data_IF_379757753050
#
_entry.id   IF_379757753050
#
_cell.length_a   1.000
_cell.length_b   1.000
_cell.length_c   1.000
_cell.angle_alpha   90.00
_cell.angle_beta   90.00
_cell.angle_gamma   90.00
#
_symmetry.space_group_name_H-M   'P 1'
#
loop_
_entity.id
_entity.type
_entity.pdbx_description
1 polymer ?
#
# COMPACT_ATOMS: atom_id res chain seq x y z
N UNK A 1 24.09 -6.09 30.69
CA UNK A 1 23.50 -5.97 29.64
C UNK A 1 22.33 -6.94 29.77
N UNK A 2 21.07 -6.39 29.74
CA UNK A 2 20.03 -6.34 29.97
C UNK A 2 19.75 -7.52 29.07
N UNK A 3 19.09 -8.39 29.34
CA UNK A 3 18.59 -9.80 28.76
C UNK A 3 17.65 -9.13 28.16
N UNK A 4 17.55 -8.92 26.64
CA UNK A 4 16.56 -8.37 25.42
C UNK A 4 15.35 -9.38 25.55
N UNK A 5 15.47 -10.58 25.86
CA UNK A 5 14.87 -11.87 25.66
C UNK A 5 13.61 -11.51 26.63
N UNK A 6 14.29 -11.06 27.78
CA UNK A 6 13.39 -10.74 28.64
C UNK A 6 12.08 -9.94 28.24
N UNK A 7 12.28 -9.09 27.16
CA UNK A 7 11.21 -7.91 26.73
C UNK A 7 10.89 -8.01 25.64
N UNK A 8 11.06 -9.63 25.30
CA UNK A 8 10.23 -9.64 23.76
C UNK A 8 8.73 -9.72 24.02
N UNK A 9 7.84 -10.54 25.53
CA UNK A 9 6.95 -10.74 25.36
C UNK A 9 5.61 -9.31 25.37
N UNK A 10 6.55 -8.18 26.15
CA UNK A 10 6.07 -7.12 26.26
C UNK A 10 5.83 -6.53 24.52
N UNK A 11 6.93 -6.67 23.83
CA UNK A 11 7.31 -5.68 22.52
C UNK A 11 6.11 -6.81 21.44
N UNK A 12 5.97 -7.96 21.57
CA UNK A 12 4.97 -9.07 20.99
C UNK A 12 3.44 -8.38 20.85
N UNK A 13 3.44 -8.12 22.75
CA UNK A 13 1.91 -7.37 22.95
C UNK A 13 1.31 -6.03 22.38
N UNK A 14 2.27 -5.17 22.68
CA UNK A 14 2.33 -3.82 21.79
C UNK A 14 2.10 -3.80 20.38
N UNK A 15 3.15 -4.90 19.70
CA UNK A 15 2.59 -5.12 18.28
C UNK A 15 1.33 -5.24 17.94
N UNK A 16 0.80 -6.68 18.53
CA UNK A 16 -0.52 -7.71 18.76
C UNK A 16 -1.44 -6.24 18.80
N UNK A 17 -1.39 -5.93 19.59
CA UNK A 17 -2.53 -4.53 20.11
C UNK A 17 -2.71 -3.58 19.23
N UNK A 18 -1.13 -2.73 18.64
CA UNK A 18 -1.00 -2.23 17.72
C UNK A 18 -1.65 -2.62 16.12
N UNK A 19 -1.70 -3.54 15.54
CA UNK A 19 -2.50 -4.72 14.70
C UNK A 19 -3.48 -4.37 14.94
N UNK A 20 -4.19 -5.14 15.91
CA UNK A 20 -5.81 -4.93 16.11
C UNK A 20 -6.34 -3.92 16.21
N UNK A 21 -5.29 -2.85 16.73
CA UNK A 21 -6.02 -1.27 16.44
C UNK A 21 -6.35 -1.08 14.84
N UNK A 22 -5.80 -1.59 14.04
CA UNK A 22 -5.49 -1.14 13.10
C UNK A 22 -6.47 -2.01 12.06
N UNK A 23 -6.34 -3.06 12.29
CA UNK A 23 -7.44 -4.13 11.73
C UNK A 23 -9.06 -3.95 12.39
N UNK A 24 -9.43 -3.00 13.37
CA UNK A 24 -10.87 -2.82 13.69
C UNK A 24 -10.79 -1.13 12.90
N UNK A 25 -9.67 -0.32 12.71
CA UNK A 25 -9.80 1.08 12.04
C UNK A 25 -10.05 0.51 10.43
N UNK A 26 -9.41 -0.56 9.84
CA UNK A 26 -9.52 -0.85 8.38
C UNK A 26 -11.16 -1.68 8.10
N UNK A 27 -11.63 -2.38 9.39
CA UNK A 27 -12.80 -2.93 8.95
C UNK A 27 -14.32 -2.03 9.36
N UNK A 28 -13.71 -1.10 10.50
CA UNK A 28 -14.85 -0.11 10.83
C UNK A 28 -14.87 1.51 10.28
N UNK A 29 -13.99 1.76 9.72
CA UNK A 29 -13.91 3.50 9.35
C UNK A 29 -13.15 3.24 7.93
N UNK A 30 -12.44 2.55 7.36
CA UNK A 30 -11.52 2.60 6.04
C UNK A 30 -13.19 2.26 4.65
N UNK A 31 -14.34 1.82 5.04
CA UNK A 31 -15.04 1.40 3.87
C UNK A 31 -15.46 2.91 3.76
N UNK A 32 -15.81 3.38 4.58
CA UNK A 32 -16.67 5.04 4.35
C UNK A 32 -15.62 5.89 3.95
N UNK A 33 -14.36 5.69 4.70
CA UNK A 33 -12.86 6.80 4.22
C UNK A 33 -12.80 6.53 2.63
N UNK A 34 -12.35 4.87 1.92
CA UNK A 34 -12.21 4.93 0.60
C UNK A 34 -12.98 5.50 -0.45
N UNK A 35 -14.70 5.40 0.17
CA UNK A 35 -15.29 6.38 -1.20
C UNK A 35 -14.94 7.98 -1.03
N UNK A 36 -14.20 8.42 0.19
CA UNK A 36 -14.30 9.42 -0.05
C UNK A 36 -12.71 10.03 -0.51
N UNK A 37 -12.03 9.17 -0.11
CA UNK A 37 -10.65 8.90 -0.68
C UNK A 37 -10.17 9.33 -1.90
N UNK A 38 -11.50 8.22 -2.94
CA UNK A 38 -11.62 8.68 -4.29
C UNK A 38 -10.13 8.40 -4.88
N UNK A 39 -10.07 9.11 -6.24
CA UNK A 39 -9.19 9.05 -6.99
C UNK A 39 -7.31 10.22 -6.01
N UNK A 40 -7.03 9.60 -4.91
CA UNK A 40 -6.17 10.48 -4.22
C UNK A 40 -4.90 9.42 -3.95
N UNK A 41 -3.99 10.20 -3.30
CA UNK A 41 -2.38 8.95 -3.02
C UNK A 41 -2.43 7.93 -2.88
N UNK A 42 -3.48 7.15 -1.96
CA UNK A 42 -3.68 5.72 -2.01
C UNK A 42 -4.40 4.73 -3.19
N UNK A 43 -5.00 5.82 -4.11
CA UNK A 43 -5.31 5.14 -5.60
C UNK A 43 -3.90 5.29 -6.10
N UNK A 44 -3.54 5.79 -6.29
CA UNK A 44 -1.64 6.65 -7.58
C UNK A 44 -1.03 5.33 -6.78
N UNK A 45 -0.87 5.07 -5.24
CA UNK A 45 0.63 4.05 -5.33
C UNK A 45 -0.16 2.74 -5.34
N UNK A 46 -1.42 2.59 -5.40
CA UNK A 46 -1.71 0.94 -5.74
C UNK A 46 -1.96 0.62 -6.81
N UNK A 47 -2.56 1.47 -8.05
CA UNK A 47 -2.65 1.94 -9.48
C UNK A 47 -1.11 1.26 -10.06
N UNK A 48 -0.36 2.52 -9.65
CA UNK A 48 0.85 2.22 -9.93
C UNK A 48 1.86 0.87 -9.65
N UNK A 49 1.67 0.43 -8.52
CA UNK A 49 2.30 -1.20 -8.21
C UNK A 49 1.42 -2.41 -8.84
N UNK A 50 0.19 -1.98 -9.47
CA UNK A 50 -0.42 -2.99 -10.28
C UNK A 50 0.78 -2.69 -11.76
N UNK A 51 1.30 -1.85 -11.83
CA UNK A 51 1.53 -1.41 -12.89
C UNK A 51 2.55 -2.28 -13.51
N UNK A 52 3.52 -1.76 -11.95
CA UNK A 52 4.53 -2.32 -12.09
C UNK A 52 4.62 -3.76 -12.16
N UNK A 53 3.88 -4.58 -11.30
CA UNK A 53 3.69 -5.70 -11.04
C UNK A 53 3.36 -6.30 -12.61
N UNK A 54 2.74 -5.77 -13.50
CA UNK A 54 2.28 -5.73 -14.78
C UNK A 54 3.44 -5.89 -15.66
N UNK A 55 4.62 -5.33 -15.15
CA UNK A 55 5.39 -5.13 -16.39
C UNK A 55 5.51 -4.16 -17.21
N UNK A 56 4.63 -2.73 -17.07
CA UNK A 56 4.49 -1.83 -17.58
C UNK A 56 5.44 -0.71 -17.17
N UNK A 57 6.03 -1.19 -15.97
CA UNK A 57 6.92 0.06 -15.48
C UNK A 57 6.52 1.22 -14.73
N UNK A 58 7.12 1.94 -14.44
CA UNK A 58 6.96 3.45 -13.36
C UNK A 58 6.47 4.51 -14.55
N UNK A 59 4.97 4.34 -15.34
CA UNK A 59 4.15 5.23 -15.89
C UNK A 59 3.68 6.11 -14.85
N UNK A 60 2.53 7.04 -15.42
CA UNK A 60 1.58 7.72 -14.68
C UNK A 60 0.32 6.82 -15.05
N UNK A 61 -0.29 6.72 -13.77
CA UNK A 61 -1.53 5.93 -13.60
C UNK A 61 -2.60 6.67 -14.18
N UNK A 62 -3.04 7.86 -14.06
CA UNK A 62 -4.02 8.46 -14.51
C UNK A 62 -4.24 8.86 -15.57
N UNK A 63 -3.10 8.54 -16.25
CA UNK A 63 -2.70 8.65 -17.92
C UNK A 63 -3.27 7.55 -18.83
N UNK A 64 -2.35 6.82 -17.86
CA UNK A 64 -2.91 4.77 -18.53
C UNK A 64 -4.18 4.85 -18.32
N UNK A 65 -4.89 4.60 -17.13
CA UNK A 65 -5.99 4.47 -17.22
C UNK A 65 -7.15 5.28 -17.41
N UNK A 66 -6.96 6.45 -17.42
CA UNK A 66 -8.26 7.33 -17.88
C UNK A 66 -8.03 8.00 -19.52
N UNK A 67 -6.40 7.64 -20.27
CA UNK A 67 -6.66 8.09 -21.51
C UNK A 67 -5.46 7.75 -21.90
N UNK A 68 -5.13 6.09 -21.48
CA UNK A 68 -4.55 4.93 -22.57
C UNK A 68 -3.23 5.06 -23.01
N UNK A 69 -2.44 6.40 -22.13
CA UNK A 69 -1.39 7.22 -22.51
C UNK A 69 -0.14 6.22 -21.59
N UNK A 70 0.94 5.98 -21.81
CA UNK A 70 1.75 5.90 -21.72
C UNK A 70 2.93 6.40 -20.80
N UNK A 71 2.87 7.33 -19.95
CA UNK A 71 3.98 8.23 -19.68
C UNK A 71 4.70 8.37 -18.92
N UNK A 72 6.21 7.96 -18.76
CA UNK A 72 6.50 7.85 -17.72
C UNK A 72 6.60 8.98 -16.39
N UNK A 73 6.53 8.24 -15.51
CA UNK A 73 6.50 8.76 -13.85
C UNK A 73 7.38 8.78 -13.01
N UNK A 74 8.26 9.80 -12.70
CA UNK A 74 8.71 10.02 -11.17
C UNK A 74 7.97 10.73 -9.84
N UNK A 75 6.56 11.10 -10.20
CA UNK A 75 6.35 11.85 -9.47
C UNK A 75 6.31 11.63 -7.65
N UNK A 76 5.97 10.16 -7.56
CA UNK A 76 6.50 9.54 -5.99
C UNK A 76 7.68 8.70 -6.02
N UNK A 77 8.48 8.28 -5.03
CA UNK A 77 9.65 7.81 -5.08
C UNK A 77 9.61 6.15 -5.34
N UNK A 78 9.91 5.25 -5.66
CA UNK A 78 9.85 4.18 -6.21
C UNK A 78 9.91 3.21 -4.97
N UNK A 79 10.62 3.39 -3.77
CA UNK A 79 10.69 2.23 -2.89
C UNK A 79 9.26 1.42 -1.83
N UNK A 80 8.64 2.87 -2.19
CA UNK A 80 6.88 2.19 -1.29
C UNK A 80 6.05 1.41 -2.33
N UNK A 81 6.12 2.20 -3.92
CA UNK A 81 5.45 1.22 -5.35
C UNK A 81 6.01 -0.03 -5.16
N UNK A 82 7.43 -0.03 -5.19
CA UNK A 82 8.06 -1.64 -5.15
C UNK A 82 7.39 -2.71 -4.11
N UNK A 83 7.90 -2.05 -2.65
CA UNK A 83 7.37 -2.96 -2.34
C UNK A 83 5.40 -3.16 -2.23
N UNK A 84 4.83 -2.44 -2.63
CA UNK A 84 3.51 -2.38 -3.42
C UNK A 84 2.90 -3.68 -4.25
N UNK A 85 3.77 -3.21 -5.16
CA UNK A 85 3.91 -4.25 -6.66
C UNK A 85 4.30 -5.89 -5.83
N UNK A 86 5.30 -5.48 -4.61
CA UNK A 86 5.43 -7.51 -4.60
C UNK A 86 4.13 -8.28 -3.77
N UNK A 87 2.85 -7.17 -2.95
CA UNK A 87 2.06 -7.62 -2.87
C UNK A 87 0.72 -7.55 -4.26
N UNK A 88 0.90 -6.95 -5.26
CA UNK A 88 0.48 -6.61 -6.58
C UNK A 88 0.30 -8.45 -7.08
N UNK A 89 1.83 -8.58 -7.47
CA UNK A 89 2.57 -9.92 -7.98
C UNK A 89 1.57 -11.13 -7.33
N UNK A 90 1.23 -11.29 -5.91
CA UNK A 90 0.88 -12.25 -5.22
C UNK A 90 -1.06 -12.05 -5.84
N UNK A 91 -1.84 -11.19 -6.07
CA UNK A 91 -2.97 -11.09 -5.93
C UNK A 91 -3.42 -9.78 -5.53
N UNK A 92 -3.15 -8.82 -5.05
CA UNK A 92 -3.25 -7.53 -3.97
C UNK A 92 -3.80 -6.60 -4.97
N UNK A 93 -4.34 -6.81 -6.33
CA UNK A 93 -4.85 -5.61 -7.19
C UNK A 93 -6.36 -5.31 -7.08
N UNK A 94 -6.34 -5.84 -6.31
CA UNK A 94 -8.06 -5.27 -6.25
C UNK A 94 -8.12 -3.39 -5.15
N UNK A 95 -9.00 -2.79 -6.24
CA UNK A 95 -9.27 -1.62 -6.16
C UNK A 95 -10.28 -1.04 -4.78
#
# INVERSE_FOLDING_TARGET
>A
MSDTRARLPELVAIALLAFTVRLVFLIAAAPEKAAELGLSDPFYYHAQANLVADGQGFIEPFQYLFRGRDVPSATHPPAYVLVLAASSAFGGTSL
#
